data_IF_649621007161
#
_entry.id   IF_649621007161
#
_cell.length_a   1.000
_cell.length_b   1.000
_cell.length_c   1.000
_cell.angle_alpha   90.00
_cell.angle_beta   90.00
_cell.angle_gamma   90.00
#
_symmetry.space_group_name_H-M   'P 1'
#
loop_
_entity.id
_entity.type
_entity.pdbx_description
1 polymer ?
#
# COMPACT_ATOMS: atom_id res chain seq x y z
N UNK A 1 -10.03 24.64 35.97
CA UNK A 1 -8.70 23.05 36.00
C UNK A 1 -7.83 23.55 35.79
N UNK A 2 -6.96 23.23 36.78
CA UNK A 2 -5.15 23.64 36.48
C UNK A 2 -5.07 22.69 35.12
N UNK A 3 -4.03 23.83 34.28
CA UNK A 3 -3.68 22.84 32.66
C UNK A 3 -2.40 22.44 33.37
N UNK A 4 -2.20 21.29 33.08
CA UNK A 4 -1.42 20.39 32.79
C UNK A 4 -0.23 20.83 32.24
N UNK A 5 1.09 20.49 33.10
CA UNK A 5 2.41 21.09 31.94
C UNK A 5 3.41 19.62 32.07
N UNK A 6 4.23 19.62 30.76
CA UNK A 6 5.59 18.82 30.62
C UNK A 6 6.47 18.89 31.82
N UNK A 7 7.04 17.69 31.74
CA UNK A 7 8.77 17.98 32.03
C UNK A 7 9.78 19.62 32.04
N UNK A 8 9.22 20.01 30.98
CA UNK A 8 9.67 21.16 30.46
C UNK A 8 8.89 22.79 30.92
N UNK A 9 8.00 22.43 31.49
CA UNK A 9 6.50 23.16 32.01
C UNK A 9 6.05 23.57 30.88
N UNK A 10 5.73 23.23 29.88
CA UNK A 10 4.82 23.47 28.48
C UNK A 10 3.61 22.87 28.84
N UNK A 11 2.53 23.51 28.07
CA UNK A 11 1.22 23.48 28.22
C UNK A 11 1.23 21.83 26.63
N UNK A 12 0.45 21.28 26.25
CA UNK A 12 0.36 20.56 24.88
C UNK A 12 0.30 21.46 24.15
N UNK A 13 -0.72 22.47 24.02
CA UNK A 13 -0.50 23.61 22.96
C UNK A 13 0.32 24.44 22.86
N UNK A 14 1.57 24.74 23.85
CA UNK A 14 2.40 25.43 23.88
C UNK A 14 3.97 24.38 22.98
N UNK A 15 3.63 23.31 23.25
CA UNK A 15 4.43 22.08 22.85
C UNK A 15 3.98 21.91 20.96
N UNK A 16 2.81 22.13 20.75
CA UNK A 16 2.94 21.67 19.16
C UNK A 16 2.54 23.10 18.56
N UNK A 17 2.59 24.21 19.07
CA UNK A 17 2.85 25.23 18.24
C UNK A 17 4.76 25.77 18.19
N UNK A 18 5.38 24.91 19.44
CA UNK A 18 6.63 24.90 18.83
C UNK A 18 6.98 23.66 18.16
N UNK A 19 6.69 22.78 17.93
CA UNK A 19 6.93 21.40 17.41
C UNK A 19 7.28 20.97 16.07
N UNK A 20 8.33 20.81 15.56
CA UNK A 20 8.94 20.71 14.23
C UNK A 20 8.78 19.33 13.64
N UNK A 21 8.49 18.73 13.03
CA UNK A 21 7.84 17.10 12.62
C UNK A 21 8.63 16.98 11.39
N UNK A 22 9.75 18.34 10.75
CA UNK A 22 10.76 17.93 9.78
C UNK A 22 12.36 18.06 10.27
N UNK A 23 12.56 17.74 11.92
CA UNK A 23 13.32 17.74 12.66
C UNK A 23 14.48 17.17 12.28
N UNK A 24 13.73 15.40 12.53
CA UNK A 24 13.98 14.86 11.66
C UNK A 24 14.38 13.90 10.47
N UNK A 25 14.53 13.46 9.65
CA UNK A 25 14.24 12.68 8.65
C UNK A 25 13.40 11.14 8.82
N UNK A 26 12.48 10.99 8.33
CA UNK A 26 11.42 10.01 8.94
C UNK A 26 11.62 9.30 7.45
N UNK A 27 10.87 7.67 7.69
CA UNK A 27 10.73 7.08 6.62
C UNK A 27 9.67 7.13 5.31
N UNK A 28 9.15 7.31 4.76
CA UNK A 28 8.11 7.13 3.68
C UNK A 28 7.27 5.77 4.09
N UNK A 29 5.58 5.83 4.34
CA UNK A 29 4.43 5.09 4.10
C UNK A 29 4.41 4.30 3.01
N UNK A 30 4.47 3.36 2.78
CA UNK A 30 3.48 2.53 1.36
C UNK A 30 2.74 1.53 1.90
N UNK A 31 1.72 1.15 0.81
CA UNK A 31 0.80 -0.12 0.82
C UNK A 31 1.26 -0.69 -0.12
N UNK A 32 0.77 -1.92 0.10
CA UNK A 32 0.94 -3.19 -1.32
C UNK A 32 -0.43 -4.40 -0.91
N UNK A 33 -0.64 -4.61 -1.80
CA UNK A 33 -1.92 -5.40 -2.00
C UNK A 33 -1.95 -6.65 -3.20
N UNK A 34 -1.59 -8.13 -1.81
CA UNK A 34 -1.63 -8.89 -2.28
C UNK A 34 -3.34 -9.33 -2.38
N UNK A 35 -4.08 -9.50 -3.82
CA UNK A 35 -5.49 -9.66 -3.97
C UNK A 35 -5.19 -10.65 -5.03
N UNK A 36 -6.15 -12.45 -4.14
CA UNK A 36 -5.87 -13.78 -4.68
C UNK A 36 -7.24 -13.88 -5.41
N UNK A 37 -7.19 -14.52 -6.63
CA UNK A 37 -8.59 -15.61 -6.69
C UNK A 37 -8.33 -16.57 -7.64
N UNK A 38 -9.03 -17.60 -7.42
CA UNK A 38 -9.47 -18.81 -7.72
C UNK A 38 -9.48 -18.74 -9.73
N UNK A 39 -8.48 -19.33 -10.12
CA UNK A 39 -8.53 -19.27 -11.91
C UNK A 39 -9.31 -20.92 -12.34
N UNK A 40 -10.38 -20.78 -13.10
CA UNK A 40 -10.84 -22.16 -13.33
C UNK A 40 -10.44 -22.59 -14.79
N UNK A 41 -9.65 -23.21 -15.11
CA UNK A 41 -8.74 -23.69 -16.40
C UNK A 41 -9.12 -25.55 -16.79
N UNK A 42 -10.12 -25.42 -17.70
CA UNK A 42 -10.40 -26.56 -17.91
C UNK A 42 -10.40 -27.75 -17.04
N UNK A 43 -11.86 -27.73 -15.75
CA UNK A 43 -11.61 -28.52 -14.72
C UNK A 43 -10.94 -28.55 -13.57
N UNK A 44 -9.86 -27.85 -13.46
CA UNK A 44 -8.54 -27.22 -12.56
C UNK A 44 -9.14 -26.21 -11.82
N UNK A 45 -8.55 -25.58 -10.88
CA UNK A 45 -8.96 -24.65 -10.11
C UNK A 45 -7.41 -24.24 -9.25
N UNK A 46 -6.77 -22.94 -9.91
CA UNK A 46 -5.81 -22.83 -9.92
C UNK A 46 -5.81 -21.07 -9.03
N UNK A 47 -4.94 -21.24 -7.68
CA UNK A 47 -4.83 -20.32 -7.24
C UNK A 47 -3.62 -18.84 -7.98
N UNK A 48 -4.34 -17.85 -7.94
CA UNK A 48 -3.82 -16.67 -8.57
C UNK A 48 -3.52 -15.65 -7.88
N UNK A 49 -2.54 -14.54 -8.13
CA UNK A 49 -2.49 -13.35 -7.28
C UNK A 49 -2.40 -12.30 -8.50
N UNK A 50 -2.81 -11.09 -7.83
CA UNK A 50 -2.77 -10.34 -9.00
C UNK A 50 -1.60 -9.46 -8.63
N UNK A 51 -1.02 -9.56 -9.93
CA UNK A 51 0.21 -8.32 -9.85
C UNK A 51 0.07 -7.54 -11.46
N UNK A 52 0.83 -6.32 -11.05
CA UNK A 52 1.34 -5.34 -11.94
C UNK A 52 2.71 -5.27 -12.65
N UNK A 53 3.21 -4.71 -13.76
CA UNK A 53 4.21 -4.40 -14.69
C UNK A 53 4.49 -3.15 -14.03
N UNK A 54 5.82 -2.95 -13.77
CA UNK A 54 6.16 -1.47 -13.25
C UNK A 54 6.46 -0.82 -14.05
N UNK A 55 5.48 0.20 -14.70
CA UNK A 55 5.97 1.35 -16.62
C UNK A 55 7.35 2.36 -15.40
N UNK A 56 7.58 2.51 -14.33
CA UNK A 56 8.69 3.41 -13.93
C UNK A 56 9.46 2.67 -13.26
N UNK A 57 10.64 3.55 -13.25
CA UNK A 57 11.76 3.57 -12.07
C UNK A 57 11.24 3.47 -10.48
N UNK A 58 12.08 2.61 -9.43
CA UNK A 58 12.93 1.39 -9.78
C UNK A 58 12.19 0.41 -10.37
N UNK A 59 13.04 -0.69 -11.16
CA UNK A 59 12.40 -1.90 -11.18
C UNK A 59 11.43 -1.87 -12.18
N UNK A 60 11.72 -1.00 -13.38
CA UNK A 60 11.17 -0.83 -14.33
C UNK A 60 11.21 -2.49 -14.61
N UNK A 61 9.58 -2.76 -15.28
CA UNK A 61 9.55 -3.56 -16.41
C UNK A 61 8.92 -5.18 -15.80
N UNK A 62 9.70 -4.80 -13.88
CA UNK A 62 9.11 -6.22 -13.27
C UNK A 62 8.30 -6.22 -13.20
N UNK A 63 7.42 -7.40 -12.53
CA UNK A 63 5.98 -8.14 -11.45
C UNK A 63 6.26 -7.44 -10.52
N UNK A 64 4.93 -6.76 -9.66
CA UNK A 64 4.89 -6.64 -7.87
C UNK A 64 3.39 -6.55 -7.83
N UNK A 65 3.15 -7.00 -6.64
CA UNK A 65 2.11 -6.33 -6.11
C UNK A 65 2.00 -5.22 -6.32
N UNK A 66 0.08 -5.04 -6.97
CA UNK A 66 -0.20 -3.21 -6.46
C UNK A 66 -0.16 -2.35 -5.35
N UNK A 67 0.33 -1.36 -5.43
CA UNK A 67 0.73 -0.75 -4.06
C UNK A 67 1.15 0.88 -4.44
N UNK A 68 1.38 1.81 -3.46
CA UNK A 68 1.96 3.15 -3.94
C UNK A 68 1.99 3.86 -1.95
N UNK A 69 2.45 5.09 -2.58
CA UNK A 69 2.73 5.49 -1.02
C UNK A 69 1.42 6.06 0.31
N UNK A 70 1.71 6.56 0.55
CA UNK A 70 0.25 6.65 1.72
C UNK A 70 0.34 8.42 1.85
N UNK A 71 -0.32 9.19 1.50
CA UNK A 71 -0.66 10.44 1.69
C UNK A 71 -1.08 10.66 2.55
N UNK A 72 -0.68 11.86 3.02
CA UNK A 72 -0.40 12.15 4.42
C UNK A 72 -2.23 13.05 5.10
N UNK A 73 -3.02 12.73 4.56
CA UNK A 73 -4.45 12.91 4.96
C UNK A 73 -5.52 11.83 4.56
N UNK A 74 -4.61 10.33 4.49
CA UNK A 74 -5.93 9.02 4.38
C UNK A 74 -5.28 8.33 5.38
N UNK A 75 -6.11 7.50 6.10
CA UNK A 75 -5.67 6.26 6.47
C UNK A 75 -5.08 5.20 5.09
N UNK A 76 -4.31 4.52 6.19
CA UNK A 76 -3.79 3.16 5.59
C UNK A 76 -4.92 2.25 4.72
N UNK A 77 -6.41 1.90 5.04
CA UNK A 77 -7.00 1.27 4.41
C UNK A 77 -7.42 2.12 3.29
N UNK A 78 -7.54 3.22 3.12
CA UNK A 78 -8.24 4.16 2.02
C UNK A 78 -7.19 4.03 0.86
N UNK A 79 -5.53 4.20 1.63
CA UNK A 79 -4.55 4.43 0.50
C UNK A 79 -4.51 3.41 0.02
N UNK A 80 -4.66 2.20 0.49
CA UNK A 80 -4.50 0.71 0.14
C UNK A 80 -6.17 0.36 -0.97
N UNK A 81 -6.64 0.49 -0.93
CA UNK A 81 -8.41 1.00 -2.08
C UNK A 81 -8.09 1.49 -2.85
N UNK A 82 -7.26 3.15 -2.82
CA UNK A 82 -7.00 3.90 -4.08
C UNK A 82 -6.29 3.38 -5.00
N UNK A 83 -4.58 2.56 -3.94
CA UNK A 83 -3.78 2.52 -5.00
C UNK A 83 -4.08 1.49 -5.58
N UNK A 84 -4.63 0.25 -5.65
CA UNK A 84 -5.24 -0.88 -6.08
C UNK A 84 -6.51 -0.07 -7.11
N UNK A 85 -7.37 0.55 -7.04
CA UNK A 85 -8.31 0.79 -8.13
C UNK A 85 -7.16 1.26 -9.33
N UNK A 86 -6.20 2.75 -8.89
CA UNK A 86 -5.68 3.31 -9.84
C UNK A 86 -4.61 2.67 -10.55
N UNK A 87 -4.10 1.33 -10.40
CA UNK A 87 -3.00 0.62 -10.59
C UNK A 87 -3.97 -0.31 -11.54
N UNK A 88 -4.86 -1.32 -10.90
CA UNK A 88 -5.71 -2.27 -11.65
C UNK A 88 -6.67 -2.06 -11.90
N UNK A 89 -7.60 -0.94 -11.48
CA UNK A 89 -9.19 -0.77 -11.61
C UNK A 89 -10.10 -1.61 -10.85
N UNK A 90 -9.01 -2.46 -10.12
CA UNK A 90 -9.93 -3.19 -8.84
C UNK A 90 -10.67 -2.07 -7.79
N UNK A 91 -12.19 -2.67 -7.42
CA UNK A 91 -12.91 -2.01 -6.57
C UNK A 91 -13.89 -2.51 -5.54
N UNK A 92 -14.04 -2.23 -4.10
CA UNK A 92 -15.08 -2.61 -3.73
C UNK A 92 -14.72 -3.96 -3.07
N UNK A 93 -13.09 -4.09 -3.02
CA UNK A 93 -12.68 -5.56 -2.00
C UNK A 93 -12.25 -5.56 -0.92
N UNK A 94 -12.74 -6.18 0.26
CA UNK A 94 -12.20 -6.04 1.41
C UNK A 94 -11.05 -6.66 2.07
N UNK A 95 -10.07 -5.25 2.10
CA UNK A 95 -8.54 -5.00 1.91
C UNK A 95 -8.41 -5.39 3.53
N UNK A 96 -7.62 -6.29 4.12
CA UNK A 96 -7.40 -6.52 5.54
C UNK A 96 -5.66 -6.56 5.71
N UNK A 97 -4.82 -6.07 6.62
CA UNK A 97 -3.69 -5.75 6.73
C UNK A 97 -3.30 -7.32 7.40
N UNK A 98 -1.72 -7.64 6.65
CA UNK A 98 -1.56 -8.91 7.43
C UNK A 98 0.06 -8.68 7.79
N UNK A 99 0.96 -7.86 7.18
CA UNK A 99 1.91 -8.23 7.44
C UNK A 99 2.47 -6.37 7.77
N UNK A 100 3.63 -5.82 8.13
CA UNK A 100 4.52 -4.98 7.90
C UNK A 100 5.69 -5.32 7.68
N UNK A 101 6.55 -4.94 6.37
CA UNK A 101 7.75 -4.49 6.27
C UNK A 101 8.52 -3.39 6.10
N UNK A 102 9.64 -3.51 6.80
CA UNK A 102 10.52 -2.84 6.53
C UNK A 102 11.89 -2.63 6.22
N UNK A 103 12.75 -3.66 5.74
CA UNK A 103 13.92 -4.18 4.97
C UNK A 103 14.92 -2.72 5.11
N UNK A 104 15.68 -2.37 5.77
CA UNK A 104 16.51 -1.16 5.67
C UNK A 104 16.93 -0.80 3.79
N UNK A 105 16.91 -2.42 3.22
CA UNK A 105 17.54 -1.67 2.06
C UNK A 105 16.34 -2.24 0.50
N UNK A 106 15.28 -2.24 0.82
CA UNK A 106 13.94 -3.14 0.31
C UNK A 106 13.65 -1.95 -0.95
N UNK A 107 14.02 -0.55 -0.69
CA UNK A 107 13.46 0.69 -1.66
C UNK A 107 14.95 1.41 -1.74
N UNK A 108 15.51 1.33 -2.82
CA UNK A 108 16.48 2.23 -3.19
C UNK A 108 16.93 3.60 -3.46
N UNK A 109 15.71 4.48 -3.06
CA UNK A 109 14.98 5.35 -3.41
C UNK A 109 15.43 5.96 -2.00
N UNK A 110 14.78 5.31 -0.74
CA UNK A 110 14.84 6.32 0.27
C UNK A 110 14.04 4.99 1.38
N UNK A 111 14.22 5.39 3.28
CA UNK A 111 13.80 4.56 3.79
C UNK A 111 12.31 4.06 3.57
N UNK A 112 11.81 3.09 3.13
CA UNK A 112 10.60 2.85 2.91
C UNK A 112 10.04 1.71 3.83
N UNK A 113 8.57 1.68 4.71
CA UNK A 113 8.15 1.02 5.38
C UNK A 113 6.35 0.78 4.71
N UNK A 114 6.27 -0.72 4.58
CA UNK A 114 5.07 -1.15 3.52
C UNK A 114 4.30 -1.98 4.64
N UNK A 115 3.01 -1.30 4.76
CA UNK A 115 2.13 -2.00 5.29
C UNK A 115 1.05 -2.69 3.98
N UNK A 116 1.17 -4.17 4.42
CA UNK A 116 0.67 -5.22 3.54
C UNK A 116 -0.71 -5.75 3.71
N UNK A 117 -1.88 -5.81 2.99
CA UNK A 117 -3.26 -5.56 2.87
C UNK A 117 -2.89 -6.92 1.66
N UNK A 118 -4.30 -8.06 1.96
CA UNK A 118 -4.72 -9.18 1.37
C UNK A 118 -6.19 -8.86 1.08
N UNK A 119 -6.71 -9.35 -0.29
CA UNK A 119 -8.26 -9.91 -0.19
C UNK A 119 -8.04 -11.07 -1.30
N UNK A 120 -9.31 -12.18 -0.92
CA UNK A 120 -9.65 -12.64 -1.31
C UNK A 120 -10.63 -12.61 -2.43
N UNK A 121 -10.99 -12.66 -4.12
CA UNK A 121 -11.69 -12.44 -4.80
C UNK A 121 -12.66 -13.83 -5.00
N UNK A 122 -13.84 -13.98 -5.19
CA UNK A 122 -14.54 -15.23 -5.69
C UNK A 122 -14.92 -14.72 -7.27
N UNK A 123 -14.21 -15.45 -7.96
CA UNK A 123 -13.94 -15.85 -9.45
C UNK A 123 -14.03 -14.98 -9.90
N UNK A 124 -14.13 -14.29 -11.71
CA UNK A 124 -14.17 -13.54 -12.65
C UNK A 124 -14.70 -12.30 -12.52
N UNK A 125 -15.27 -11.73 -11.30
CA UNK A 125 -15.87 -10.64 -10.86
C UNK A 125 -15.32 -9.66 -10.62
N UNK A 126 -13.68 -9.71 -11.30
CA UNK A 126 -13.08 -8.54 -11.23
C UNK A 126 -11.91 -9.05 -12.49
N UNK A 127 -12.09 -8.06 -13.44
CA UNK A 127 -10.97 -8.27 -14.94
C UNK A 127 -10.14 -6.70 -14.80
N UNK A 128 -8.65 -7.04 -14.40
CA UNK A 128 -8.00 -6.04 -13.76
C UNK A 128 -7.43 -5.16 -15.28
N UNK A 129 -7.32 -4.05 -15.29
CA UNK A 129 -6.98 -2.63 -16.48
C UNK A 129 -6.01 -2.26 -15.60
N UNK A 130 -4.82 -2.08 -16.56
CA UNK A 130 -3.80 -1.19 -16.50
C UNK A 130 -4.15 0.12 -15.75
N UNK A 131 -3.68 0.69 -15.36
CA UNK A 131 -4.09 1.99 -14.97
C UNK A 131 -2.69 3.04 -14.31
N UNK A 132 -2.58 4.31 -14.47
CA UNK A 132 -1.41 5.26 -13.53
C UNK A 132 -0.19 4.89 -13.86
N UNK A 133 0.36 4.41 -13.45
CA UNK A 133 2.29 3.83 -13.04
C UNK A 133 2.21 2.42 -13.67
N UNK A 134 1.07 1.97 -13.82
CA UNK A 134 1.11 0.36 -14.23
C UNK A 134 1.04 -0.15 -15.47
N UNK A 135 2.23 -0.58 -16.27
CA UNK A 135 2.32 -0.88 -17.93
C UNK A 135 1.16 -1.81 -17.80
N UNK A 136 1.26 -2.72 -17.30
CA UNK A 136 -0.01 -4.10 -16.95
C UNK A 136 -0.43 -4.69 -15.94
N UNK A 137 -1.39 -5.31 -15.71
CA UNK A 137 -2.23 -5.90 -14.92
C UNK A 137 -2.57 -6.92 -14.97
N UNK A 138 -2.53 -7.89 -13.83
CA UNK A 138 -3.13 -9.56 -14.40
C UNK A 138 -3.19 -10.14 -13.22
N UNK A 139 -3.75 -11.68 -13.04
CA UNK A 139 -3.91 -12.32 -12.42
C UNK A 139 -2.91 -13.82 -13.01
N UNK A 140 -1.44 -14.09 -11.95
CA UNK A 140 -1.02 -14.97 -12.07
C UNK A 140 -0.92 -16.26 -11.53
N UNK A 141 -0.78 -17.39 -11.93
CA UNK A 141 -1.01 -18.80 -11.15
C UNK A 141 0.27 -18.80 -9.85
N UNK A 142 0.00 -19.08 -8.88
CA UNK A 142 1.15 -18.90 -7.96
C UNK A 142 1.48 -20.66 -8.07
#
# INVERSE_FOLDING_TARGET
MKQLRDKNGLTLEEFLANYNPDKYRHPSVTVDMAVFTMLHNQGACDLAVLLIRRGNHPFLGTWALPGGFVEMEEELADAAARELKEETGVTDVPLRPFGVFGGVARDPRTRVITVAFYSCLDGLSAQPKAGDDAAEAGFFEI
#
